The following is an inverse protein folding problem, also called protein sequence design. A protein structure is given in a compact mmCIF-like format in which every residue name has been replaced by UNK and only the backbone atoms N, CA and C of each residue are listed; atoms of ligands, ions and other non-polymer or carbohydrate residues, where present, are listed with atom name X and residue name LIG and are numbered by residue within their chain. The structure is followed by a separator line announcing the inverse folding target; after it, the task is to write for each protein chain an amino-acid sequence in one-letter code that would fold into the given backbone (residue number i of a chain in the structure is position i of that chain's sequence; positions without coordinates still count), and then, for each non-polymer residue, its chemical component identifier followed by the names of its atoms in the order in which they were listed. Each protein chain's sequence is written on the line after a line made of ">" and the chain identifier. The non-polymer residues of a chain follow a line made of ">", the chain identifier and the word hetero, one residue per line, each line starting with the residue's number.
data_IF_756955365211
#
_entry.id   IF_756955365211
#
_cell.length_a   1.000
_cell.length_b   1.000
_cell.length_c   1.000
_cell.angle_alpha   90.00
_cell.angle_beta   90.00
_cell.angle_gamma   90.00
#
_symmetry.space_group_name_H-M   'P 1'
#
loop_
_entity.id
_entity.type
_entity.pdbx_description
1 polymer ?
#
# COMPACT_ATOMS: atom_id res chain seq x y z
N UNK A 1 3.64 25.42 19.54
CA UNK A 1 4.47 24.41 18.63
C UNK A 1 3.83 24.57 17.26
N UNK A 2 4.16 24.63 16.18
CA UNK A 2 3.10 24.79 14.95
C UNK A 2 2.65 23.42 14.67
N UNK A 3 1.67 23.50 13.37
CA UNK A 3 0.59 22.53 13.22
C UNK A 3 2.06 21.24 12.32
N UNK A 4 1.61 19.91 12.72
CA UNK A 4 2.60 19.18 11.94
C UNK A 4 2.21 19.16 10.82
N UNK A 5 3.85 19.07 9.87
CA UNK A 5 3.32 18.88 8.21
C UNK A 5 2.27 17.56 8.32
N UNK A 6 1.72 17.68 6.96
CA UNK A 6 0.52 16.30 6.99
C UNK A 6 1.10 16.25 5.66
N UNK A 7 0.94 14.86 5.52
CA UNK A 7 1.62 14.19 4.46
C UNK A 7 0.12 13.29 3.57
N UNK A 8 -0.27 13.54 2.33
CA UNK A 8 -1.71 12.52 2.25
C UNK A 8 -0.59 12.01 1.23
N UNK A 9 -1.50 10.68 1.75
CA UNK A 9 -1.13 9.03 1.12
C UNK A 9 -2.58 8.51 -0.25
N UNK A 10 -1.95 8.33 -1.12
CA UNK A 10 -2.97 8.31 -1.80
C UNK A 10 -2.86 6.69 -2.20
N UNK A 11 -4.05 6.15 -2.13
CA UNK A 11 -3.89 4.33 -2.35
C UNK A 11 -4.93 4.07 -3.31
N UNK A 12 -5.15 2.86 -3.64
CA UNK A 12 -6.45 2.55 -4.02
C UNK A 12 -7.31 2.15 -2.87
N UNK A 13 -7.40 1.39 -1.87
CA UNK A 13 -7.91 1.05 -0.52
C UNK A 13 -7.02 0.95 0.76
N UNK A 14 -7.50 1.22 1.72
CA UNK A 14 -6.59 1.02 2.90
C UNK A 14 -7.02 -0.55 3.82
N UNK A 15 -6.94 -1.40 3.16
CA UNK A 15 -7.48 -2.90 3.53
C UNK A 15 -6.28 -3.29 4.01
N UNK A 16 -6.46 -4.52 4.67
CA UNK A 16 -5.06 -5.49 5.16
C UNK A 16 -4.42 -6.15 3.61
N UNK A 17 -3.10 -5.09 3.88
CA UNK A 17 -2.25 -5.50 2.32
C UNK A 17 -1.19 -5.06 2.93
N UNK A 18 0.41 -5.74 2.39
CA UNK A 18 1.66 -4.96 2.58
C UNK A 18 1.87 -3.62 2.50
N UNK A 19 1.54 -2.79 1.41
CA UNK A 19 1.71 -1.21 1.54
C UNK A 19 0.71 -0.73 2.64
N UNK A 20 -0.03 -1.27 2.68
CA UNK A 20 -1.23 -0.37 4.05
C UNK A 20 -0.47 -0.77 5.61
N UNK A 21 -0.27 -2.00 5.67
CA UNK A 21 0.75 -2.61 6.78
C UNK A 21 1.89 -1.55 7.22
N UNK A 22 3.15 -1.42 5.56
CA UNK A 22 3.86 -0.72 5.76
C UNK A 22 3.47 0.99 6.33
N UNK A 23 2.84 1.28 5.84
CA UNK A 23 2.62 2.90 6.20
C UNK A 23 1.72 2.99 7.55
N UNK A 24 0.60 2.16 7.83
CA UNK A 24 0.45 1.89 9.56
C UNK A 24 1.37 1.81 10.85
N UNK A 25 2.58 0.53 10.30
CA UNK A 25 3.78 0.50 10.86
C UNK A 25 4.59 1.68 11.41
N UNK A 26 4.29 2.46 10.13
CA UNK A 26 5.36 3.79 10.05
C UNK A 26 4.46 5.15 11.00
N UNK A 27 3.13 4.84 10.36
CA UNK A 27 2.44 6.27 11.30
C UNK A 27 1.98 6.00 12.96
N UNK A 28 1.82 4.32 13.33
CA UNK A 28 1.80 4.21 14.30
C UNK A 28 3.23 4.95 15.33
N UNK A 29 4.40 4.84 14.96
CA UNK A 29 6.05 5.18 15.91
C UNK A 29 6.34 6.52 14.96
N UNK A 30 5.66 7.35 14.47
CA UNK A 30 6.44 8.55 13.75
C UNK A 30 5.82 9.99 14.85
N UNK A 31 6.60 10.86 15.20
CA UNK A 31 5.91 11.65 15.85
C UNK A 31 5.15 12.33 15.14
N UNK A 32 3.40 12.20 16.07
CA UNK A 32 2.54 12.93 15.02
C UNK A 32 2.08 14.59 15.22
N UNK A 33 3.13 14.63 16.37
CA UNK A 33 3.08 16.11 16.77
C UNK A 33 4.13 16.84 15.27
N UNK A 34 5.07 15.97 14.92
CA UNK A 34 5.54 16.64 13.87
C UNK A 34 5.15 16.35 12.66
N UNK A 35 4.88 15.58 12.43
CA UNK A 35 4.64 14.46 11.17
C UNK A 35 2.66 14.06 10.96
N UNK A 36 2.15 14.14 10.21
CA UNK A 36 0.71 13.19 10.36
C UNK A 36 0.52 13.18 8.92
N UNK A 37 -0.04 11.65 9.30
CA UNK A 37 -0.54 11.35 7.88
C UNK A 37 -2.17 11.71 7.22
N UNK A 38 -2.53 11.56 6.39
CA UNK A 38 -3.79 11.32 5.58
C UNK A 38 -3.90 10.46 4.77
N UNK A 39 -4.94 10.22 4.38
CA UNK A 39 -5.37 8.73 3.49
C UNK A 39 -6.23 9.07 1.97
N UNK A 40 -6.15 9.15 0.80
CA UNK A 40 -6.97 9.32 0.27
C UNK A 40 -7.30 8.18 -0.50
N UNK A 41 -8.44 7.37 -0.72
CA UNK A 41 -8.65 6.31 -1.22
C UNK A 41 -9.92 6.47 -1.95
N UNK A 42 -10.00 5.34 -3.30
CA UNK A 42 -11.10 5.53 -4.55
C UNK A 42 -12.25 4.45 -4.29
N UNK A 43 -12.50 3.98 -3.30
CA UNK A 43 -13.80 3.49 -2.68
C UNK A 43 -14.67 3.99 -1.57
N UNK A 44 -15.72 4.04 -1.60
CA UNK A 44 -16.34 4.66 -0.65
C UNK A 44 -16.67 3.95 0.48
N UNK A 45 -16.56 2.55 0.20
CA UNK A 45 -17.00 2.12 1.90
C UNK A 45 -15.85 2.33 2.74
N UNK A 46 -16.11 1.51 4.16
CA UNK A 46 -15.56 1.76 5.19
C UNK A 46 -14.06 0.35 4.86
N UNK A 47 -13.23 0.86 5.40
CA UNK A 47 -12.18 0.14 4.83
C UNK A 47 -11.33 -0.33 6.76
N UNK A 48 -10.96 -1.61 6.48
CA UNK A 48 -9.79 -1.83 7.66
C UNK A 48 -9.30 -0.80 8.42
N UNK A 49 -8.27 -0.33 8.36
CA UNK A 49 -7.56 0.64 8.80
C UNK A 49 -8.17 2.00 9.23
N UNK A 50 -9.59 2.67 8.72
CA UNK A 50 -10.02 3.86 8.56
C UNK A 50 -10.29 3.81 10.29
N UNK A 51 -10.48 3.24 11.21
CA UNK A 51 -11.19 4.00 12.66
C UNK A 51 -9.80 3.98 13.27
N UNK A 52 -8.29 3.35 12.71
CA UNK A 52 -7.22 3.74 13.42
C UNK A 52 -6.78 4.71 13.11
N UNK A 53 -6.95 5.03 11.75
CA UNK A 53 -6.35 6.36 10.98
C UNK A 53 -6.69 7.51 11.76
N UNK A 54 -8.02 7.18 11.78
CA UNK A 54 -8.68 8.62 12.82
C UNK A 54 -8.35 9.08 13.68
N UNK A 55 -8.51 7.61 14.78
CA UNK A 55 -7.97 7.44 16.41
C UNK A 55 -6.29 7.95 16.44
N UNK A 56 -5.28 8.18 15.42
CA UNK A 56 -4.35 8.57 15.11
C UNK A 56 -4.40 10.03 15.10
N UNK A 57 -5.64 10.64 14.60
CA UNK A 57 -5.66 12.12 14.36
C UNK A 57 -5.34 12.21 12.83
N UNK A 58 -4.94 10.60 11.79
CA UNK A 58 -5.43 11.20 10.25
C UNK A 58 -6.82 11.42 9.59
N UNK A 59 -6.77 11.51 8.49
CA UNK A 59 -8.22 11.57 8.09
C UNK A 59 -8.19 10.31 6.30
N UNK A 60 -9.20 9.72 6.09
CA UNK A 60 -9.62 9.55 5.29
C UNK A 60 -10.61 9.90 4.24
N UNK A 61 -9.78 10.33 3.30
CA UNK A 61 -11.16 10.96 1.99
C UNK A 61 -11.31 10.21 1.23
N UNK A 62 -12.66 9.66 0.41
CA UNK A 62 -13.08 8.94 -0.72
C UNK A 62 -13.37 9.32 -1.95
N UNK A 63 -12.31 9.13 -2.49
CA UNK A 63 -13.13 10.11 -3.83
C UNK A 63 -13.53 8.67 -4.46
N UNK A 64 -15.08 8.26 -4.70
CA UNK A 64 -15.63 7.62 -5.74
C UNK A 64 -14.74 7.70 -7.24
N UNK A 65 -14.01 6.11 -7.63
CA UNK A 65 -13.71 6.26 -9.10
C UNK A 65 -14.29 4.63 -9.37
N UNK A 66 -14.11 3.71 -8.65
CA UNK A 66 -14.10 2.28 -8.66
C UNK A 66 -15.70 1.69 -9.07
N UNK A 67 -16.63 2.97 -8.70
CA UNK A 67 -18.05 2.07 -8.51
C UNK A 67 -18.53 3.45 -9.11
N UNK A 68 -18.20 4.32 -10.13
CA UNK A 68 -18.50 5.17 -10.63
C UNK A 68 -18.20 4.94 -12.36
N UNK A 69 -16.75 4.13 -12.35
CA UNK A 69 -16.07 4.23 -13.29
C UNK A 69 -16.10 5.72 -14.54
N UNK A 70 -16.62 6.59 -13.80
CA UNK A 70 -16.18 8.28 -14.77
C UNK A 70 -15.48 8.51 -13.86
N UNK A 71 -14.57 8.44 -15.26
CA UNK A 71 -12.94 9.32 -15.11
C UNK A 71 -13.18 11.05 -15.36
N UNK A 72 -14.26 11.15 -16.16
CA UNK A 72 -14.22 12.90 -16.10
C UNK A 72 -14.66 13.60 -14.85
N UNK A 73 -15.36 12.66 -14.06
CA UNK A 73 -15.69 13.15 -12.56
C UNK A 73 -14.82 13.36 -11.69
N UNK A 74 -14.15 11.83 -11.47
CA UNK A 74 -13.20 11.75 -10.59
C UNK A 74 -12.10 12.72 -10.99
N UNK A 75 -11.32 13.15 -11.79
CA UNK A 75 -10.25 14.59 -12.48
C UNK A 75 -11.08 15.59 -11.77
N UNK A 76 -12.27 15.88 -11.51
CA UNK A 76 -13.36 17.06 -11.05
C UNK A 76 -12.75 16.94 -9.93
N UNK A 77 -13.22 15.79 -9.14
CA UNK A 77 -13.55 15.67 -7.77
C UNK A 77 -12.41 15.91 -7.25
N UNK A 78 -11.02 14.99 -7.40
CA UNK A 78 -9.35 15.20 -7.39
C UNK A 78 -9.27 16.69 -7.25
N UNK A 79 -9.63 17.41 -8.51
CA UNK A 79 -9.78 19.07 -8.47
C UNK A 79 -9.85 19.87 -7.72
N UNK A 80 -11.22 19.65 -7.47
CA UNK A 80 -11.90 20.10 -6.00
C UNK A 80 -11.83 20.17 -4.79
N UNK A 81 -11.38 18.75 -4.41
CA UNK A 81 -10.29 17.88 -3.54
C UNK A 81 -9.14 19.21 -2.84
N UNK A 82 -7.99 19.23 -3.66
CA UNK A 82 -7.20 20.24 -3.66
C UNK A 82 -7.33 21.94 -3.85
N UNK A 83 -8.51 21.73 -4.38
CA UNK A 83 -8.75 22.84 -3.80
C UNK A 83 -9.04 23.51 -2.61
N UNK A 84 -9.53 22.50 -1.62
CA UNK A 84 -10.05 22.84 -0.87
C UNK A 84 -8.96 22.44 0.74
N UNK A 85 -8.13 21.96 -0.01
CA UNK A 85 -7.01 21.25 1.02
C UNK A 85 -5.61 21.51 0.65
N UNK A 86 -5.37 23.14 0.92
CA UNK A 86 -4.18 23.56 0.35
C UNK A 86 -3.21 23.05 2.03
N UNK A 87 -3.44 22.82 2.85
CA UNK A 87 -2.50 22.18 3.79
C UNK A 87 -1.57 21.22 3.67
N UNK A 88 -1.83 20.41 2.42
CA UNK A 88 -0.84 19.42 1.91
C UNK A 88 0.06 20.00 1.24
N UNK A 89 1.78 20.15 1.07
CA UNK A 89 2.44 20.44 0.94
C UNK A 89 3.20 18.73 -0.10
N UNK A 90 2.95 18.00 0.53
CA UNK A 90 3.39 16.64 0.16
C UNK A 90 2.54 15.73 -0.42
N UNK A 91 2.29 14.68 -1.52
CA UNK A 91 1.38 13.60 -2.06
C UNK A 91 2.50 12.76 -2.17
N UNK A 92 2.12 11.54 -1.52
CA UNK A 92 2.51 10.14 -1.78
C UNK A 92 2.07 9.07 -2.37
N UNK A 93 2.06 8.91 -3.27
CA UNK A 93 1.29 8.46 -4.10
C UNK A 93 1.97 6.82 -4.65
N UNK A 94 0.93 5.80 -4.14
CA UNK A 94 1.02 4.08 -3.90
C UNK A 94 0.14 4.05 -5.32
N UNK A 95 -0.43 4.51 -5.51
CA UNK A 95 -1.35 3.92 -6.89
C UNK A 95 -0.94 3.87 -8.59
N UNK A 96 -1.22 2.87 -8.85
CA UNK A 96 0.01 3.42 -10.29
C UNK A 96 -1.28 3.79 -11.20
N UNK A 97 -2.24 3.22 -11.97
CA UNK A 97 -3.22 3.34 -13.25
C UNK A 97 -3.77 4.62 -12.81
N UNK A 98 -4.05 4.75 -11.42
CA UNK A 98 -5.36 6.25 -10.82
C UNK A 98 -3.98 7.57 -10.50
N UNK A 99 -2.74 6.93 -10.21
CA UNK A 99 -2.07 7.83 -9.40
C UNK A 99 -1.97 8.96 -10.48
N UNK A 100 -1.29 8.68 -11.71
CA UNK A 100 -1.08 9.61 -13.06
C UNK A 100 -2.19 10.60 -13.04
N UNK A 101 -3.38 10.57 -12.24
CA UNK A 101 -4.58 11.61 -12.01
C UNK A 101 -3.86 12.48 -11.16
N UNK A 102 -3.80 12.15 -9.87
CA UNK A 102 -3.81 11.89 -8.75
C UNK A 102 -2.65 13.29 -8.64
N UNK A 103 -1.34 12.31 -9.10
CA UNK A 103 0.05 13.38 -9.14
C UNK A 103 0.05 14.36 -10.48
N UNK A 104 -0.93 14.69 -11.77
CA UNK A 104 -1.28 15.33 -12.42
C UNK A 104 -2.24 16.61 -11.90
N UNK A 105 -3.44 16.17 -11.19
CA UNK A 105 -4.35 16.88 -10.24
C UNK A 105 -3.44 18.04 -9.16
N UNK A 106 -2.58 16.72 -8.27
CA UNK A 106 -1.52 17.52 -7.28
C UNK A 106 -0.80 18.59 -7.65
N UNK A 107 0.07 18.54 -8.75
CA UNK A 107 1.41 18.94 -9.58
C UNK A 107 -0.03 21.01 -10.26
N UNK A 108 -1.39 20.59 -10.74
CA UNK A 108 -2.15 21.53 -10.81
C UNK A 108 -2.15 22.57 -10.06
N UNK A 109 -2.24 21.75 -8.32
CA UNK A 109 -2.57 22.35 -7.59
C UNK A 109 -1.49 23.16 -6.99
N UNK A 110 -0.37 23.24 -7.33
CA UNK A 110 0.79 23.32 -6.84
C UNK A 110 1.76 22.72 -6.09
N UNK A 111 0.71 21.43 -5.82
CA UNK A 111 1.96 20.89 -4.67
C UNK A 111 3.35 20.95 -4.91
N UNK A 112 3.89 21.10 -3.84
CA UNK A 112 5.71 21.17 -3.98
C UNK A 112 6.15 19.68 -4.98
N UNK A 113 6.10 18.73 -3.30
CA UNK A 113 6.64 17.50 -3.18
C UNK A 113 5.47 16.49 -3.39
N UNK A 114 5.77 15.72 -4.67
CA UNK A 114 4.79 14.45 -5.21
C UNK A 114 5.54 13.42 -5.33
N UNK A 115 5.43 12.39 -4.90
CA UNK A 115 6.00 11.10 -4.66
C UNK A 115 5.45 10.05 -5.54
N UNK A 116 6.04 9.50 -6.31
CA UNK A 116 5.40 7.82 -6.91
C UNK A 116 6.37 6.88 -6.43
N UNK A 117 5.57 5.88 -5.73
CA UNK A 117 5.87 4.45 -4.93
C UNK A 117 5.56 3.30 -5.63
N UNK A 118 6.75 2.63 -5.88
CA UNK A 118 6.43 1.30 -6.77
C UNK A 118 6.33 0.15 -5.68
N UNK A 119 5.72 -0.73 -5.34
CA UNK A 119 5.33 -1.66 -4.45
C UNK A 119 5.22 -3.15 -5.48
N UNK A 120 5.26 -3.23 -6.85
CA UNK A 120 5.14 -4.32 -7.42
C UNK A 120 6.52 -4.24 -8.49
N UNK A 121 6.22 -5.19 -8.85
CA UNK A 121 7.71 -5.61 -10.36
C UNK A 121 6.67 -6.77 -11.32
N UNK A 122 5.57 -6.76 -11.07
CA UNK A 122 5.07 -6.92 -12.41
C UNK A 122 3.72 -6.57 -12.29
N UNK A 123 3.15 -6.57 -13.77
CA UNK A 123 1.91 -5.69 -14.46
C UNK A 123 1.00 -7.36 -15.02
N UNK A 124 -0.30 -6.94 -14.23
CA UNK A 124 -0.75 -8.41 -14.80
C UNK A 124 -1.48 -7.96 -16.01
N UNK A 125 -1.01 -9.33 -17.40
CA UNK A 125 -1.07 -9.40 -18.64
C UNK A 125 -2.85 -9.41 -18.85
N UNK A 126 -3.45 -8.66 -19.09
CA UNK A 126 -5.00 -8.76 -19.61
C UNK A 126 -5.14 -7.88 -20.48
N UNK A 127 -6.95 -7.67 -21.21
CA UNK A 127 -6.98 -6.85 -22.42
C UNK A 127 -6.90 -5.26 -22.33
N UNK A 128 -6.62 -4.27 -20.36
CA UNK A 128 -6.26 -3.77 -20.57
C UNK A 128 -4.47 -3.39 -20.01
N UNK A 129 -4.33 -4.23 -20.68
CA UNK A 129 -2.58 -4.08 -20.07
C UNK A 129 -1.70 -3.28 -21.38
N UNK A 130 -1.89 -2.86 -22.72
CA UNK A 130 -1.57 -1.74 -23.05
C UNK A 130 -1.92 0.03 -22.31
N UNK A 131 -3.43 0.20 -22.04
CA UNK A 131 -3.56 1.48 -21.22
C UNK A 131 -2.91 1.57 -19.82
N UNK A 132 -2.53 -0.02 -18.68
CA UNK A 132 -2.32 0.34 -17.91
C UNK A 132 -0.56 0.47 -17.81
N UNK A 133 -0.09 -0.29 -18.91
CA UNK A 133 1.33 0.23 -19.38
C UNK A 133 1.66 1.85 -19.70
N UNK A 134 1.07 2.48 -20.26
CA UNK A 134 1.18 3.90 -20.52
C UNK A 134 0.70 4.63 -19.60
N UNK A 135 -0.45 4.26 -18.76
CA UNK A 135 -0.65 4.90 -17.88
C UNK A 135 0.56 5.03 -16.54
N UNK A 136 1.20 3.65 -16.73
CA UNK A 136 2.18 3.34 -15.39
C UNK A 136 2.94 4.31 -16.17
N UNK A 137 3.77 4.11 -17.07
CA UNK A 137 4.78 5.42 -18.12
C UNK A 137 4.35 6.88 -17.52
N UNK A 138 3.13 7.41 -17.34
CA UNK A 138 3.10 8.63 -17.74
C UNK A 138 2.60 8.78 -16.17
N UNK A 139 2.69 7.97 -14.98
CA UNK A 139 2.82 8.11 -13.36
C UNK A 139 4.13 8.66 -13.05
N UNK A 140 5.03 8.87 -13.58
CA UNK A 140 6.29 9.32 -13.47
C UNK A 140 6.51 10.77 -13.90
N UNK A 141 5.96 11.11 -14.78
CA UNK A 141 6.20 11.98 -15.42
C UNK A 141 5.32 13.73 -14.11
N UNK A 142 4.72 13.36 -13.39
CA UNK A 142 4.04 14.50 -12.73
C UNK A 142 4.69 13.94 -11.39
N UNK A 143 5.83 13.28 -11.05
CA UNK A 143 6.12 13.17 -9.28
C UNK A 143 7.71 14.10 -9.59
N UNK A 144 7.45 14.24 -8.60
CA UNK A 144 9.65 14.77 -8.21
C UNK A 144 10.21 13.98 -7.63
N UNK A 145 9.68 12.96 -7.07
CA UNK A 145 10.63 11.81 -6.49
C UNK A 145 10.12 10.47 -6.15
N UNK A 146 10.58 9.89 -7.00
CA UNK A 146 10.38 8.31 -7.35
C UNK A 146 10.89 7.27 -5.95
N UNK A 147 9.95 6.21 -5.23
CA UNK A 147 10.59 5.68 -4.74
C UNK A 147 10.10 4.41 -5.00
N UNK A 148 10.75 3.00 -4.20
CA UNK A 148 10.59 1.97 -4.41
C UNK A 148 10.53 1.04 -2.90
N UNK A 149 9.74 0.02 -3.03
CA UNK A 149 9.85 -1.22 -1.78
C UNK A 149 11.05 -1.86 -2.18
N UNK A 150 11.80 -2.06 -3.23
CA UNK A 150 12.82 -2.90 -3.76
C UNK A 150 12.98 -2.19 -5.22
N UNK A 151 14.54 -2.95 -5.17
CA UNK A 151 15.55 -2.36 -6.75
C UNK A 151 14.67 -2.79 -7.83
N UNK A 152 14.09 -4.27 -7.67
CA UNK A 152 13.42 -4.64 -8.76
C UNK A 152 11.64 -4.24 -9.16
N UNK A 153 11.23 -4.16 -7.65
CA UNK A 153 10.04 -2.91 -7.82
C UNK A 153 10.41 -1.76 -8.65
N UNK A 154 11.34 -1.16 -8.25
CA UNK A 154 12.32 0.56 -9.04
C UNK A 154 12.22 0.38 -10.69
N UNK A 155 13.10 -0.83 -10.79
CA UNK A 155 13.67 -1.05 -12.10
C UNK A 155 12.54 -1.50 -12.80
N UNK A 156 11.45 -1.92 -12.63
CA UNK A 156 10.31 -2.34 -13.06
C UNK A 156 9.41 -1.27 -13.79
N UNK A 157 9.11 -0.08 -12.79
CA UNK A 157 8.12 0.62 -12.31
C UNK A 157 9.25 1.80 -12.96
N UNK A 158 10.17 2.29 -13.06
CA UNK A 158 10.92 3.58 -13.13
C UNK A 158 11.86 3.40 -14.18
N UNK A 159 12.31 2.22 -14.64
CA UNK A 159 13.52 1.76 -15.64
C UNK A 159 14.83 2.68 -14.92
N UNK A 160 15.60 3.56 -15.79
CA UNK A 160 16.61 4.03 -15.90
C UNK A 160 16.21 5.44 -14.98
N UNK A 161 15.29 6.06 -14.27
CA UNK A 161 15.61 6.73 -13.67
C UNK A 161 15.61 6.74 -12.13
N UNK A 162 16.76 7.49 -11.47
CA UNK A 162 17.37 7.27 -10.29
C UNK A 162 15.77 7.46 -9.51
N UNK A 163 15.89 6.19 -8.40
CA UNK A 163 15.10 6.24 -7.39
C UNK A 163 15.57 5.95 -5.80
N UNK A 164 14.90 5.92 -5.08
CA UNK A 164 15.19 5.91 -3.43
C UNK A 164 14.53 4.63 -3.14
N UNK A 165 15.21 3.68 -2.62
CA UNK A 165 14.75 2.52 -2.10
C UNK A 165 14.16 2.57 -0.44
N UNK A 166 12.64 2.21 -0.57
CA UNK A 166 12.40 2.52 1.14
C UNK A 166 11.92 0.84 1.37
N UNK A 167 12.70 -0.12 1.57
CA UNK A 167 12.22 -1.28 2.33
C UNK A 167 10.39 -1.42 2.79
N UNK A 168 9.82 -2.49 2.64
CA UNK A 168 9.16 -2.59 4.00
C UNK A 168 9.90 -3.03 5.07
N UNK A 169 8.93 -2.47 6.32
CA UNK A 169 9.70 -2.81 7.64
C UNK A 169 8.49 -2.88 8.55
N UNK A 170 8.39 -4.12 9.25
CA UNK A 170 7.21 -4.65 10.46
C UNK A 170 7.69 -4.44 11.99
N UNK A 171 7.06 -4.30 12.79
CA UNK A 171 7.60 -3.84 13.98
C UNK A 171 8.01 -5.07 14.67
N UNK A 172 9.03 -5.61 14.61
CA UNK A 172 9.94 -6.93 15.17
C UNK A 172 9.86 -7.54 16.37
N UNK A 173 8.94 -6.66 17.65
CA UNK A 173 9.11 -7.08 18.38
C UNK A 173 7.51 -7.65 18.58
N UNK A 174 6.63 -7.57 18.65
CA UNK A 174 5.44 -8.39 17.95
C UNK A 174 5.30 -9.54 17.20
N UNK A 175 6.73 -9.76 16.89
CA UNK A 175 7.02 -11.71 16.59
C UNK A 175 8.14 -11.99 17.41
N UNK A 176 8.58 -11.79 18.31
CA UNK A 176 9.66 -12.23 19.24
C UNK A 176 8.56 -13.87 19.19
N UNK A 177 9.84 -14.76 19.30
CA UNK A 177 9.25 -16.21 20.05
C UNK A 177 9.20 -15.93 21.36
N UNK A 178 7.76 -16.40 22.16
CA UNK A 178 7.98 -16.64 22.72
C UNK A 178 7.45 -18.43 23.60
N UNK A 179 8.03 -18.57 24.52
CA UNK A 179 7.86 -20.45 24.28
C UNK A 179 6.63 -20.59 25.38
N UNK A 180 5.70 -19.78 26.35
CA UNK A 180 4.29 -20.17 26.92
C UNK A 180 3.64 -20.17 26.14
N UNK A 181 3.35 -18.68 25.09
CA UNK A 181 2.41 -18.77 23.89
C UNK A 181 2.59 -19.99 22.80
N UNK A 182 3.76 -20.07 22.41
CA UNK A 182 3.78 -21.35 21.70
C UNK A 182 3.18 -22.52 22.20
N UNK A 183 3.19 -22.85 23.11
CA UNK A 183 2.98 -24.38 24.24
C UNK A 183 1.17 -24.04 24.11
N UNK A 184 0.94 -22.93 24.83
CA UNK A 184 -0.44 -22.68 24.30
C UNK A 184 -0.93 -23.38 23.31
N UNK A 185 -0.63 -22.24 22.50
CA UNK A 185 -1.45 -22.48 20.66
C UNK A 185 -1.14 -24.00 20.16
N UNK A 186 -0.22 -24.59 20.75
CA UNK A 186 0.16 -26.13 20.11
C UNK A 186 -0.71 -26.89 21.38
N UNK A 187 -1.11 -26.99 22.29
CA UNK A 187 -1.88 -27.32 22.97
C UNK A 187 -3.55 -27.02 22.64
N UNK A 188 -3.92 -26.19 21.92
CA UNK A 188 -5.14 -25.49 21.80
C UNK A 188 -5.52 -26.02 20.40
N UNK A 189 -3.89 -26.61 19.73
CA UNK A 189 -4.64 -26.96 18.55
C UNK A 189 -4.68 -28.58 17.94
N UNK A 190 -3.80 -29.11 19.29
CA UNK A 190 -3.56 -30.58 19.81
C UNK A 190 -2.25 -31.43 19.09
N UNK A 191 -1.16 -29.89 18.88
CA UNK A 191 -0.11 -30.08 17.88
C UNK A 191 0.61 -30.28 18.53
N UNK A 192 1.22 -30.63 20.09
CA UNK A 192 2.41 -30.48 20.74
C UNK A 192 3.46 -31.35 20.13
N UNK A 193 3.16 -32.67 19.71
CA UNK A 193 4.27 -33.26 19.48
C UNK A 193 4.46 -33.52 18.13
N UNK A 194 4.01 -32.31 17.40
CA UNK A 194 3.88 -32.59 16.00
C UNK A 194 4.94 -31.62 15.01
N UNK A 195 5.76 -32.12 13.98
CA UNK A 195 6.57 -30.66 13.45
C UNK A 195 5.31 -30.26 12.53
N UNK A 196 5.40 -28.77 12.95
CA UNK A 196 4.25 -28.05 12.49
C UNK A 196 4.57 -27.06 11.55
N UNK A 197 4.38 -27.39 10.22
CA UNK A 197 4.34 -25.77 9.03
C UNK A 197 3.31 -25.04 8.62
N UNK A 198 3.13 -24.30 8.74
CA UNK A 198 2.07 -22.83 8.80
C UNK A 198 2.36 -21.70 7.37
N UNK A 199 1.81 -21.64 6.88
CA UNK A 199 1.10 -20.63 5.58
C UNK A 199 0.37 -19.81 6.01
N UNK A 200 0.64 -18.55 6.08
CA UNK A 200 -0.25 -17.33 5.83
C UNK A 200 -0.59 -16.42 4.54
N UNK A 201 -1.54 -16.61 4.42
CA UNK A 201 -1.61 -15.70 2.50
C UNK A 201 -2.95 -15.91 2.46
N UNK A 202 -3.61 -14.58 1.39
CA UNK A 202 -4.60 -14.74 0.69
C UNK A 202 -4.83 -15.99 -0.26
N UNK A 203 -6.33 -16.22 -0.11
CA UNK A 203 -6.62 -17.16 -1.05
C UNK A 203 -6.60 -16.73 -2.55
N UNK A 204 -5.02 -16.78 -3.29
CA UNK A 204 -5.39 -16.22 -4.51
C UNK A 204 -4.14 -16.37 -5.42
N UNK A 205 -3.72 -16.58 -6.35
CA UNK A 205 -2.64 -17.52 -7.57
C UNK A 205 -1.86 -17.01 -7.19
N UNK A 206 -1.34 -15.99 -6.63
CA UNK A 206 -0.09 -15.59 -6.38
C UNK A 206 0.46 -16.01 -5.08
N UNK A 207 -0.36 -16.36 -4.42
CA UNK A 207 -0.15 -17.43 -3.35
C UNK A 207 0.52 -18.80 -3.42
N UNK A 208 -0.07 -19.03 -4.37
CA UNK A 208 0.02 -20.40 -5.12
C UNK A 208 -0.05 -21.71 -4.03
N UNK A 209 -1.27 -21.60 -3.53
CA UNK A 209 -1.61 -22.86 -2.62
C UNK A 209 -1.31 -24.41 -2.87
N UNK A 210 -1.96 -24.45 -3.75
CA UNK A 210 -2.28 -25.36 -4.52
C UNK A 210 -1.12 -26.35 -4.71
N UNK A 211 0.15 -25.18 -5.35
CA UNK A 211 1.32 -26.27 -5.40
C UNK A 211 2.21 -26.40 -3.88
N UNK A 212 1.72 -25.87 -2.66
CA UNK A 212 2.19 -25.82 -1.41
C UNK A 212 1.61 -27.16 -0.91
N UNK A 213 0.31 -27.22 -1.08
CA UNK A 213 -0.13 -28.63 -0.98
C UNK A 213 0.75 -30.01 -1.92
N UNK A 214 0.89 -29.80 -2.83
CA UNK A 214 1.55 -31.24 -3.63
C UNK A 214 3.08 -30.78 -3.05
N UNK A 215 3.47 -30.18 -2.55
CA UNK A 215 4.88 -29.92 -1.86
C UNK A 215 4.57 -31.24 -0.72
N UNK A 216 3.62 -30.71 0.34
CA UNK A 216 3.15 -31.08 1.71
C UNK A 216 2.83 -32.95 1.06
N UNK A 217 2.49 -33.28 0.26
CA UNK A 217 1.84 -34.56 0.08
C UNK A 217 3.18 -35.07 -0.50
N UNK A 218 3.57 -35.11 -1.41
CA UNK A 218 5.17 -35.08 -1.87
C UNK A 218 5.99 -35.72 -0.19
N UNK A 219 6.51 -34.61 0.30
CA UNK A 219 6.95 -34.83 2.29
C UNK A 219 6.53 -35.71 2.86
N UNK A 220 5.39 -36.11 2.61
CA UNK A 220 4.19 -37.02 3.46
C UNK A 220 4.74 -38.27 3.10
N UNK A 221 5.34 -38.52 2.04
CA UNK A 221 5.02 -39.94 1.13
C UNK A 221 7.22 -40.21 1.89
N UNK A 222 7.67 -39.49 1.76
CA UNK A 222 8.75 -39.54 2.22
C UNK A 222 9.32 -39.99 3.44
N UNK A 223 8.43 -39.74 4.77
CA UNK A 223 8.03 -40.47 5.92
C UNK A 223 7.76 -41.58 6.23
#
# INVERSE_FOLDING_TARGET
>A
MGEPIRVLHILQRMEAGGTQALLMNIYRKIDRTKVQFDFLVVYKEKQFYDDEIEKLGGHVYKLSFREDLNLLKFQKDLADFFAQHHEYKIVHCHAYTIGYFCLKAAKKAGISVRIAHSHNNETVHDIKYLPKLFMQRMFTKNATDLFACSEEAGKYLFKDKPFQVLKNAIDSQNFIADVDTRNEIRKELGVEDKFVVGHVGRLHPQKNHDFLIDVFAELKKKK
#
